data_IF_889806439558
#
_entry.id   IF_889806439558
#
_cell.length_a   1.000
_cell.length_b   1.000
_cell.length_c   1.000
_cell.angle_alpha   90.00
_cell.angle_beta   90.00
_cell.angle_gamma   90.00
#
_symmetry.space_group_name_H-M   'P 1'
#
loop_
_entity.id
_entity.type
_entity.pdbx_description
1 polymer ?
#
# COMPACT_ATOMS: atom_id res chain seq x y z
N UNK A 1 20.43 -0.36 18.82
CA UNK A 1 20.24 -1.71 19.92
C UNK A 1 19.45 -0.60 21.32
N UNK A 2 18.24 -1.21 21.32
CA UNK A 2 17.41 -0.15 22.42
C UNK A 2 17.91 -0.62 23.90
N UNK A 3 18.42 0.05 24.90
CA UNK A 3 18.58 0.04 25.72
C UNK A 3 17.63 0.34 27.00
N UNK A 4 16.83 -0.49 27.46
CA UNK A 4 15.64 -0.35 28.73
C UNK A 4 16.72 0.66 29.87
N UNK A 5 16.07 1.73 30.08
CA UNK A 5 16.88 2.89 31.27
C UNK A 5 15.30 3.17 32.07
N UNK A 6 15.75 3.18 33.41
CA UNK A 6 15.23 3.47 34.74
C UNK A 6 14.38 5.06 34.34
N UNK A 7 13.31 5.10 34.82
CA UNK A 7 12.72 6.45 34.94
C UNK A 7 13.42 7.14 35.31
N UNK A 8 14.25 7.70 36.73
CA UNK A 8 15.09 8.37 37.08
C UNK A 8 15.98 8.54 36.35
N UNK A 9 16.88 7.86 35.56
CA UNK A 9 18.34 7.68 34.96
C UNK A 9 17.25 8.30 33.70
N UNK A 10 16.33 8.18 33.02
CA UNK A 10 15.39 9.04 31.20
C UNK A 10 15.32 10.72 32.02
N UNK A 11 14.72 10.54 33.53
CA UNK A 11 14.72 12.23 33.52
C UNK A 11 15.76 13.26 34.18
N UNK A 12 16.50 12.59 34.50
CA UNK A 12 18.30 13.03 34.69
C UNK A 12 18.78 13.14 33.29
N UNK A 13 18.80 12.83 32.30
CA UNK A 13 18.96 12.67 30.94
C UNK A 13 18.74 14.12 30.21
N UNK A 14 17.19 13.88 30.30
CA UNK A 14 16.76 14.94 29.93
C UNK A 14 16.36 16.46 30.04
N UNK A 15 16.55 16.19 31.79
CA UNK A 15 17.27 17.63 32.46
C UNK A 15 18.65 17.87 31.93
N UNK A 16 19.65 16.60 31.69
CA UNK A 16 20.98 17.34 31.27
C UNK A 16 20.96 18.04 30.28
N UNK A 17 20.09 17.04 29.20
CA UNK A 17 20.23 17.87 27.61
C UNK A 17 19.18 18.97 27.58
N UNK A 18 18.41 19.14 28.52
CA UNK A 18 17.65 20.58 28.63
C UNK A 18 18.85 21.81 29.01
N UNK A 19 18.89 21.41 30.11
CA UNK A 19 20.34 22.74 30.79
C UNK A 19 21.31 22.71 29.09
N UNK A 20 22.03 21.50 28.95
CA UNK A 20 22.76 21.92 27.96
C UNK A 20 22.22 22.49 26.14
N UNK A 21 21.08 22.71 25.98
CA UNK A 21 20.17 23.29 25.16
C UNK A 21 20.17 24.76 25.12
N UNK A 22 20.02 24.92 27.17
CA UNK A 22 19.32 26.28 27.04
C UNK A 22 21.07 26.95 27.27
N UNK A 23 21.84 26.38 27.51
CA UNK A 23 23.46 26.85 28.00
C UNK A 23 24.06 27.25 26.45
N UNK A 24 23.79 26.79 25.66
CA UNK A 24 24.36 26.74 24.14
C UNK A 24 22.97 27.94 23.86
N UNK A 25 23.74 29.21 23.11
CA UNK A 25 23.08 30.40 22.61
C UNK A 25 21.64 29.64 21.65
N UNK A 26 20.78 29.86 21.93
CA UNK A 26 19.70 29.58 20.88
C UNK A 26 19.50 31.07 19.98
N UNK A 27 20.40 30.91 19.17
CA UNK A 27 19.93 31.61 18.17
C UNK A 27 19.25 31.17 17.33
N UNK A 28 18.05 31.35 17.44
CA UNK A 28 16.91 31.15 16.79
C UNK A 28 17.50 30.74 14.70
N UNK A 29 17.57 29.45 15.17
CA UNK A 29 18.05 29.13 13.70
C UNK A 29 16.44 29.90 12.81
N UNK A 30 16.44 30.90 12.48
CA UNK A 30 15.69 31.42 11.90
C UNK A 30 16.00 30.36 10.10
N UNK A 31 15.01 29.39 9.84
CA UNK A 31 15.29 28.48 8.77
C UNK A 31 14.92 30.01 8.33
N UNK A 32 15.24 30.07 6.86
CA UNK A 32 15.08 30.76 5.89
C UNK A 32 14.03 30.40 4.80
N UNK A 33 13.19 30.83 4.67
CA UNK A 33 12.22 30.49 3.93
C UNK A 33 12.26 29.78 2.83
N UNK A 34 13.82 30.57 1.96
CA UNK A 34 14.08 30.16 0.94
C UNK A 34 14.99 28.49 0.88
N UNK A 35 14.83 28.11 2.04
CA UNK A 35 15.60 26.72 2.19
C UNK A 35 14.32 25.78 1.59
N UNK A 36 13.26 26.09 2.05
CA UNK A 36 12.09 24.69 1.53
C UNK A 36 11.09 25.34 0.74
N UNK A 37 11.55 25.93 -0.21
CA UNK A 37 10.44 27.08 -1.66
C UNK A 37 9.40 26.13 -2.09
N UNK A 38 10.01 24.65 -2.32
CA UNK A 38 9.07 23.59 -3.04
C UNK A 38 8.33 22.88 -1.82
N UNK A 39 8.03 22.95 -0.48
CA UNK A 39 7.05 22.25 0.49
C UNK A 39 5.69 22.93 0.40
N UNK A 40 5.76 24.17 0.21
CA UNK A 40 4.67 25.18 0.51
C UNK A 40 3.77 24.91 -1.37
N UNK A 41 4.15 23.90 -2.03
CA UNK A 41 3.59 23.57 -3.39
C UNK A 41 2.75 22.46 -3.56
N UNK A 42 3.34 21.48 -2.77
CA UNK A 42 2.70 20.18 -2.72
C UNK A 42 1.25 20.48 -2.51
N UNK A 43 0.38 20.75 -3.31
CA UNK A 43 -1.29 21.40 -3.52
C UNK A 43 -2.21 20.09 -3.63
N UNK A 44 -1.12 18.60 -3.76
CA UNK A 44 -1.76 17.80 -4.57
C UNK A 44 -1.48 16.36 -3.73
N UNK A 45 -2.51 15.69 -3.38
CA UNK A 45 -1.87 14.12 -2.63
C UNK A 45 -1.36 13.12 -4.16
N UNK A 46 -1.31 14.08 -5.54
CA UNK A 46 -1.02 13.27 -6.51
C UNK A 46 0.44 13.96 -7.53
N UNK A 47 1.73 13.02 -7.29
CA UNK A 47 2.60 13.32 -7.91
C UNK A 47 2.68 13.84 -9.57
N UNK A 48 1.80 13.11 -9.49
CA UNK A 48 1.07 12.79 -10.97
C UNK A 48 0.42 12.11 -11.73
N UNK A 49 -0.15 12.06 -13.23
CA UNK A 49 -1.16 11.13 -13.42
C UNK A 49 -0.56 11.22 -14.94
N UNK A 50 -0.69 9.79 -15.39
CA UNK A 50 -0.78 9.67 -17.03
C UNK A 50 -1.87 9.27 -17.29
N UNK A 51 -2.50 9.59 -18.30
CA UNK A 51 -3.66 9.70 -18.93
C UNK A 51 -3.63 8.09 -20.01
N UNK A 52 -4.38 6.99 -19.88
CA UNK A 52 -4.32 5.83 -20.65
C UNK A 52 -4.69 6.23 -22.18
N UNK A 53 -4.18 5.50 -22.96
CA UNK A 53 -4.05 5.61 -24.55
C UNK A 53 -4.06 3.62 -24.79
N UNK A 54 -4.70 4.26 -26.28
CA UNK A 54 -4.85 2.96 -27.01
C UNK A 54 -5.61 1.29 -25.70
N UNK A 55 -6.33 1.51 -25.11
CA UNK A 55 -6.47 0.42 -24.31
C UNK A 55 -6.14 0.18 -23.14
N UNK A 56 -4.92 1.18 -22.56
CA UNK A 56 -4.24 1.10 -21.09
C UNK A 56 -5.03 1.86 -20.41
N UNK A 57 -4.96 1.72 -18.97
CA UNK A 57 -5.82 2.13 -17.55
C UNK A 57 -4.74 3.68 -17.79
N UNK A 58 -5.71 4.53 -16.91
CA UNK A 58 -4.81 5.70 -16.26
C UNK A 58 -4.11 5.09 -15.10
N UNK A 59 -2.57 5.96 -15.15
CA UNK A 59 -2.02 5.88 -14.06
C UNK A 59 -1.80 7.04 -12.98
N UNK A 60 -2.34 6.63 -11.49
CA UNK A 60 -1.77 7.69 -10.40
C UNK A 60 -0.88 7.79 -9.42
N UNK A 61 0.38 8.73 -9.41
CA UNK A 61 1.14 8.51 -8.85
C UNK A 61 1.14 9.06 -7.51
N UNK A 62 1.07 8.43 -6.09
CA UNK A 62 1.42 9.48 -4.96
C UNK A 62 2.32 9.08 -3.80
N UNK A 63 2.65 10.46 -3.27
CA UNK A 63 3.21 10.19 -1.88
C UNK A 63 2.77 9.18 -1.13
N UNK A 64 3.69 8.13 -0.72
CA UNK A 64 2.47 7.31 0.63
C UNK A 64 3.69 7.52 1.87
N UNK A 65 3.75 8.91 2.28
CA UNK A 65 5.12 9.59 3.16
C UNK A 65 6.41 9.36 2.61
N UNK A 66 7.48 9.50 3.51
CA UNK A 66 8.64 10.17 2.94
C UNK A 66 9.28 8.55 2.02
N UNK A 67 9.04 7.75 2.49
CA UNK A 67 9.96 6.21 1.87
C UNK A 67 8.67 5.25 0.76
N UNK A 68 7.49 5.87 0.69
CA UNK A 68 6.82 5.00 -0.17
C UNK A 68 6.15 5.86 -1.08
N UNK A 69 5.89 5.25 -2.51
CA UNK A 69 4.94 5.54 -3.50
C UNK A 69 4.38 4.86 -3.71
N UNK A 70 3.10 4.97 -4.04
CA UNK A 70 2.07 4.54 -4.65
C UNK A 70 1.13 4.58 -5.93
N UNK A 71 1.52 3.94 -7.09
CA UNK A 71 1.07 3.74 -8.68
C UNK A 71 0.08 2.74 -8.17
N UNK A 72 -0.94 3.90 -8.73
CA UNK A 72 -2.17 2.67 -9.35
C UNK A 72 -2.95 2.85 -10.56
N UNK A 73 -3.73 2.10 -10.79
CA UNK A 73 -4.38 2.31 -12.01
C UNK A 73 -5.76 1.97 -12.66
N UNK A 74 -6.21 2.41 -13.01
CA UNK A 74 -7.77 2.72 -13.34
C UNK A 74 -8.60 2.98 -12.60
N UNK A 75 -9.88 3.05 -12.48
CA UNK A 75 -10.70 2.79 -11.19
C UNK A 75 -10.84 1.60 -10.52
N UNK A 76 -11.61 1.91 -9.18
CA UNK A 76 -11.17 1.07 -8.27
C UNK A 76 -12.28 -0.23 -8.61
N UNK A 77 -12.36 -0.98 -8.85
CA UNK A 77 -12.91 -2.09 -9.49
C UNK A 77 -11.90 -3.61 -9.22
N UNK A 78 -12.39 -4.49 -9.25
CA UNK A 78 -11.64 -5.46 -9.08
C UNK A 78 -11.33 -6.23 -10.77
N UNK A 79 -10.52 -5.81 -11.12
CA UNK A 79 -9.90 -6.30 -12.45
C UNK A 79 -8.77 -6.94 -12.66
N UNK A 80 -8.74 -8.05 -13.10
CA UNK A 80 -7.26 -9.27 -13.61
C UNK A 80 -6.67 -8.43 -14.43
N UNK A 81 -7.05 -7.87 -15.12
CA UNK A 81 -5.98 -6.57 -16.23
C UNK A 81 -5.22 -5.89 -15.70
N UNK A 82 -5.91 -5.32 -14.53
CA UNK A 82 -5.02 -4.03 -13.54
C UNK A 82 -4.01 -4.68 -12.82
N UNK A 83 -4.39 -6.45 -12.31
CA UNK A 83 -3.67 -6.93 -11.56
C UNK A 83 -2.32 -7.23 -12.06
N UNK A 84 -2.77 -7.83 -13.50
CA UNK A 84 -1.57 -7.98 -14.46
C UNK A 84 -0.42 -7.03 -14.69
N UNK A 85 -1.20 -5.35 -14.78
CA UNK A 85 -0.38 -4.59 -15.37
C UNK A 85 0.36 -3.94 -14.23
N UNK A 86 0.08 -4.61 -12.84
CA UNK A 86 0.82 -4.53 -11.51
C UNK A 86 2.59 -5.79 -11.78
N UNK A 87 1.59 -6.79 -11.96
CA UNK A 87 2.63 -7.84 -11.92
C UNK A 87 3.95 -7.12 -13.39
N UNK A 88 3.17 -6.80 -14.42
CA UNK A 88 4.18 -6.34 -15.55
C UNK A 88 5.20 -4.88 -14.74
N UNK A 89 4.73 -4.17 -14.30
CA UNK A 89 5.36 -2.73 -13.46
C UNK A 89 6.14 -3.37 -11.93
N UNK A 90 5.91 -4.34 -11.34
CA UNK A 90 6.50 -5.29 -10.38
C UNK A 90 7.85 -5.59 -11.30
N UNK A 91 7.47 -6.26 -11.86
CA UNK A 91 8.44 -7.43 -12.67
C UNK A 91 9.80 -6.33 -13.14
N UNK A 92 9.31 -5.38 -14.01
CA UNK A 92 9.78 -4.38 -14.71
C UNK A 92 11.36 -3.75 -13.60
N UNK A 93 10.44 -3.08 -12.83
CA UNK A 93 11.22 -2.33 -11.64
C UNK A 93 12.29 -3.70 -10.79
N UNK A 94 11.97 -5.05 -10.67
CA UNK A 94 12.89 -5.98 -9.95
C UNK A 94 14.02 -6.54 -11.47
N UNK A 95 13.54 -6.19 -12.94
CA UNK A 95 14.43 -6.60 -13.50
C UNK A 95 15.87 -4.79 -14.26
N UNK A 96 15.00 -3.77 -13.29
CA UNK A 96 16.14 -2.84 -13.63
C UNK A 96 17.15 -2.61 -12.32
N UNK A 97 16.70 -3.78 -11.12
CA UNK A 97 17.82 -3.35 -10.16
C UNK A 97 17.98 -1.79 -9.44
N UNK A 98 17.20 -1.44 -9.45
CA UNK A 98 17.39 -0.11 -9.14
C UNK A 98 17.49 0.42 -7.48
N UNK A 99 18.53 0.96 -7.36
CA UNK A 99 19.58 1.22 -6.42
C UNK A 99 18.39 2.25 -5.12
N UNK A 100 18.34 1.63 -3.89
CA UNK A 100 17.67 2.37 -2.78
C UNK A 100 15.88 1.80 -3.31
N UNK A 101 15.48 0.75 -3.78
CA UNK A 101 14.12 -0.30 -3.55
C UNK A 101 14.80 -1.23 -2.95
N UNK A 102 13.70 -0.93 -1.82
CA UNK A 102 13.93 -1.76 -0.31
C UNK A 102 12.96 -2.89 -0.71
N UNK A 103 11.35 -2.51 -1.00
CA UNK A 103 10.45 -3.89 -1.27
C UNK A 103 9.21 -3.17 -2.35
N UNK A 104 8.64 -4.31 -2.70
CA UNK A 104 7.11 -4.09 -3.36
C UNK A 104 6.24 -4.77 -3.13
N UNK A 105 5.21 -4.17 -2.81
CA UNK A 105 3.63 -4.59 -2.18
C UNK A 105 2.64 -4.48 -3.23
N UNK A 106 2.54 -5.50 -3.65
CA UNK A 106 1.03 -5.51 -4.95
C UNK A 106 0.21 -5.30 -4.45
N UNK A 107 -0.99 -4.63 -4.74
CA UNK A 107 -2.21 -4.76 -4.67
C UNK A 107 -3.32 -5.56 -6.01
N UNK A 108 -4.59 -5.58 -5.96
CA UNK A 108 -5.31 -5.47 -7.15
C UNK A 108 -4.62 -4.40 -8.21
N UNK A 109 -4.82 -3.03 -7.94
CA UNK A 109 -4.64 -2.27 -8.92
C UNK A 109 -3.68 -1.53 -8.55
N UNK A 110 -2.83 -1.55 -7.59
CA UNK A 110 -1.75 -0.28 -7.49
C UNK A 110 -0.42 -1.70 -6.76
N UNK A 111 0.82 -0.59 -6.90
CA UNK A 111 2.19 -0.97 -6.39
C UNK A 111 2.55 -0.12 -5.43
N UNK A 112 2.70 -0.73 -4.47
CA UNK A 112 3.42 0.32 -3.14
C UNK A 112 5.03 0.05 -3.30
N UNK A 113 5.85 0.96 -3.17
CA UNK A 113 7.07 0.54 -3.35
C UNK A 113 7.84 1.46 -2.21
N UNK A 114 8.29 0.76 -1.56
CA UNK A 114 9.27 0.96 -1.05
C UNK A 114 10.62 1.31 -1.04
N UNK A 115 10.97 2.69 -0.84
CA UNK A 115 12.48 3.10 -1.19
C UNK A 115 12.97 3.78 -0.59
N UNK A 116 14.75 3.73 0.17
CA UNK A 116 15.26 4.52 0.80
C UNK A 116 15.64 6.30 0.47
N UNK A 117 14.73 7.16 0.36
CA UNK A 117 14.37 8.25 0.15
C UNK A 117 16.46 9.33 0.19
N UNK A 118 17.02 8.34 1.20
CA UNK A 118 18.85 9.03 1.28
C UNK A 118 19.49 8.52 -0.09
N UNK A 119 18.81 7.21 -0.89
CA UNK A 119 20.16 6.94 -2.03
C UNK A 119 19.01 7.10 -3.11
N UNK A 120 17.50 7.24 -3.30
CA UNK A 120 17.07 7.36 -4.34
C UNK A 120 16.04 8.61 -4.21
N UNK A 121 16.02 9.49 -5.15
CA UNK A 121 15.12 10.61 -4.89
C UNK A 121 13.97 10.56 -5.32
N UNK A 122 12.92 10.87 -4.96
CA UNK A 122 11.32 10.29 -5.26
C UNK A 122 10.79 11.08 -6.79
N UNK A 123 11.64 12.08 -7.04
CA UNK A 123 11.18 12.44 -8.60
C UNK A 123 11.80 12.02 -9.40
N UNK A 124 13.11 11.65 -8.67
CA UNK A 124 13.82 10.43 -10.00
C UNK A 124 13.28 9.09 -10.02
N UNK A 125 12.71 8.25 -8.60
CA UNK A 125 11.62 7.34 -9.07
C UNK A 125 10.76 7.39 -9.87
N UNK A 126 10.00 8.48 -9.66
CA UNK A 126 8.69 8.86 -10.61
C UNK A 126 8.99 9.07 -12.67
N UNK A 127 10.39 9.33 -12.15
CA UNK A 127 10.72 9.46 -13.84
C UNK A 127 10.63 8.07 -14.01
N UNK A 128 11.43 7.48 -13.38
CA UNK A 128 11.77 6.22 -14.01
C UNK A 128 10.52 5.21 -14.15
N UNK A 129 9.54 5.49 -13.39
CA UNK A 129 8.24 4.42 -13.65
C UNK A 129 7.58 5.42 -14.37
N UNK A 130 7.42 6.40 -14.80
CA UNK A 130 6.99 7.05 -15.87
C UNK A 130 7.57 6.50 -17.19
N UNK A 131 8.80 6.68 -17.10
CA UNK A 131 9.67 5.25 -18.86
C UNK A 131 8.73 4.19 -18.61
N UNK A 132 8.78 3.41 -17.32
CA UNK A 132 8.73 1.69 -17.68
C UNK A 132 6.83 1.63 -17.81
N UNK A 133 5.75 3.03 -18.22
CA UNK A 133 4.95 2.68 -18.66
C UNK A 133 4.91 2.06 -20.16
N UNK A 134 5.53 3.11 -20.99
CA UNK A 134 6.01 2.89 -22.13
C UNK A 134 6.61 1.11 -22.63
N UNK A 135 7.53 0.97 -21.62
CA UNK A 135 7.93 -0.50 -21.58
C UNK A 135 7.49 -1.89 -20.99
N UNK A 136 6.24 -1.35 -20.57
CA UNK A 136 5.22 -2.50 -20.11
C UNK A 136 4.68 -3.21 -21.47
N UNK A 137 4.72 -4.60 -21.21
CA UNK A 137 4.31 -5.09 -22.13
C UNK A 137 2.19 -4.98 -21.96
N UNK A 138 2.12 -5.32 -23.55
CA UNK A 138 0.38 -5.63 -22.98
C UNK A 138 -0.07 -6.67 -22.34
N UNK A 139 -1.17 -6.69 -21.24
CA UNK A 139 -1.50 -7.22 -20.69
C UNK A 139 -2.28 -8.36 -21.02
N UNK A 140 -2.64 -8.34 -22.47
CA UNK A 140 -3.51 -9.58 -23.27
C UNK A 140 -2.52 -9.95 -24.19
N UNK A 141 -1.16 -10.18 -23.96
CA UNK A 141 0.07 -10.73 -24.54
C UNK A 141 0.95 -11.28 -23.50
N UNK A 142 0.91 -11.29 -22.38
CA UNK A 142 1.58 -11.44 -21.31
C UNK A 142 1.11 -12.99 -21.00
N UNK A 143 2.43 -13.80 -20.97
CA UNK A 143 2.39 -15.27 -20.70
C UNK A 143 3.40 -15.00 -18.88
N UNK A 144 1.96 -15.29 -17.94
CA UNK A 144 2.45 -15.22 -16.59
C UNK A 144 2.63 -16.89 -16.03
N UNK A 145 3.97 -17.17 -16.01
CA UNK A 145 3.79 -18.24 -14.66
C UNK A 145 2.81 -18.72 -13.92
N UNK A 146 2.28 -20.13 -13.62
CA UNK A 146 1.12 -20.27 -13.49
C UNK A 146 1.09 -21.76 -12.26
N UNK A 147 0.54 -22.19 -11.67
CA UNK A 147 0.20 -23.06 -11.05
C UNK A 147 -1.50 -23.93 -10.69
N UNK A 148 -1.57 -25.43 -10.52
CA UNK A 148 -2.94 -25.43 -9.80
C UNK A 148 -2.27 -25.44 -8.64
N UNK A 149 -3.62 -25.57 -7.92
CA UNK A 149 -3.45 -25.62 -6.31
C UNK A 149 -4.41 -26.28 -5.68
N UNK A 150 -4.88 -27.34 -4.81
CA UNK A 150 -5.50 -28.40 -5.10
C UNK A 150 -5.82 -27.96 -3.39
N UNK A 151 -6.82 -27.49 -2.93
CA UNK A 151 -7.18 -26.83 -1.33
C UNK A 151 -8.83 -27.88 -1.00
N UNK A 152 -8.33 -28.13 0.41
CA UNK A 152 -9.34 -28.51 0.76
C UNK A 152 -10.65 -28.11 1.17
N UNK A 153 -11.73 -28.21 1.10
CA UNK A 153 -12.62 -27.17 1.17
C UNK A 153 -14.01 -27.82 1.90
N UNK A 154 -14.32 -27.11 2.93
CA UNK A 154 -15.54 -28.04 3.25
C UNK A 154 -16.64 -27.01 3.20
N UNK A 155 -17.83 -27.11 2.34
CA UNK A 155 -18.54 -26.27 2.20
C UNK A 155 -19.83 -26.68 2.82
N UNK A 156 -20.77 -25.69 3.62
CA UNK A 156 -21.69 -25.99 4.52
C UNK A 156 -21.52 -26.94 5.90
N UNK A 157 -20.36 -27.34 6.36
CA UNK A 157 -19.96 -28.56 7.36
C UNK A 157 -20.83 -28.04 8.47
N UNK A 158 -21.18 -29.08 9.18
CA UNK A 158 -21.97 -29.65 10.91
C UNK A 158 -20.83 -28.26 11.78
N UNK A 159 -19.88 -28.25 11.75
CA UNK A 159 -18.70 -27.13 12.64
C UNK A 159 -19.47 -25.46 12.67
N UNK A 160 -19.39 -25.22 11.20
CA UNK A 160 -19.97 -24.09 11.06
C UNK A 160 -20.95 -23.78 11.41
N UNK A 161 -21.77 -24.74 10.66
CA UNK A 161 -23.40 -24.27 10.95
C UNK A 161 -24.09 -24.42 12.68
N UNK A 162 -23.08 -25.64 13.60
CA UNK A 162 -22.93 -25.59 15.19
C UNK A 162 -22.36 -23.90 15.69
N UNK A 163 -21.14 -23.30 14.94
CA UNK A 163 -20.55 -22.44 15.07
C UNK A 163 -21.77 -20.69 15.30
N UNK A 164 -22.41 -21.16 13.83
CA UNK A 164 -23.67 -20.17 13.87
C UNK A 164 -24.92 -20.37 14.86
N UNK A 165 -25.49 -21.31 15.01
CA UNK A 165 -26.20 -21.20 15.92
C UNK A 165 -25.54 -20.84 17.55
N UNK A 166 -24.21 -21.00 17.59
CA UNK A 166 -24.03 -20.78 19.14
C UNK A 166 -23.86 -19.33 18.79
N UNK A 167 -23.62 -18.73 17.54
CA UNK A 167 -23.57 -17.19 18.20
C UNK A 167 -24.87 -16.75 18.14
N UNK A 168 -25.93 -17.39 17.24
CA UNK A 168 -27.25 -16.54 17.35
C UNK A 168 -27.53 -16.81 19.14
N UNK A 169 -27.32 -17.77 19.93
CA UNK A 169 -27.76 -17.68 21.13
C UNK A 169 -26.96 -17.10 21.75
N UNK A 170 -25.95 -16.57 21.55
CA UNK A 170 -24.95 -16.29 22.64
C UNK A 170 -24.51 -14.90 22.63
N UNK A 171 -24.80 -14.32 21.09
CA UNK A 171 -24.24 -13.04 20.88
C UNK A 171 -25.50 -12.20 20.23
N UNK A 172 -25.75 -12.50 18.85
CA UNK A 172 -27.16 -12.07 18.26
C UNK A 172 -27.78 -12.75 17.47
N UNK A 173 -28.87 -12.86 17.71
CA UNK A 173 -29.89 -13.81 17.00
C UNK A 173 -30.39 -13.32 15.77
N UNK A 174 -29.92 -12.01 15.38
CA UNK A 174 -30.72 -11.26 14.53
C UNK A 174 -29.84 -10.64 13.12
N UNK A 175 -28.53 -11.11 13.57
CA UNK A 175 -27.46 -10.68 13.03
C UNK A 175 -27.99 -11.18 11.31
N UNK A 176 -27.31 -10.38 10.07
CA UNK A 176 -27.65 -10.18 9.23
C UNK A 176 -26.75 -11.27 8.02
N UNK A 177 -25.68 -11.88 8.93
CA UNK A 177 -25.34 -12.99 8.29
C UNK A 177 -25.47 -14.26 8.76
N UNK A 178 -26.85 -14.42 9.48
CA UNK A 178 -27.48 -15.21 10.06
C UNK A 178 -28.79 -15.80 9.48
N UNK A 179 -29.24 -16.96 9.63
CA UNK A 179 -28.17 -18.34 9.60
C UNK A 179 -27.62 -18.82 8.87
N UNK A 180 -27.77 -18.22 7.81
CA UNK A 180 -26.95 -19.02 6.34
C UNK A 180 -25.74 -17.74 5.95
N UNK A 181 -24.64 -18.16 6.07
CA UNK A 181 -23.36 -17.17 5.83
C UNK A 181 -23.07 -16.74 4.64
N UNK A 182 -23.40 -18.50 3.72
CA UNK A 182 -23.09 -18.17 1.97
C UNK A 182 -24.01 -17.65 1.67
N UNK A 183 -25.53 -17.55 1.67
CA UNK A 183 -26.73 -17.50 1.38
C UNK A 183 -26.64 -15.25 1.50
N UNK A 184 -25.81 -15.16 2.53
CA UNK A 184 -25.22 -13.86 2.95
C UNK A 184 -24.54 -12.86 2.23
N UNK A 185 -23.55 -14.21 1.39
CA UNK A 185 -22.32 -13.24 1.11
C UNK A 185 -22.86 -13.20 -0.47
N UNK A 186 -23.88 -14.00 -0.85
CA UNK A 186 -24.27 -14.35 -2.18
C UNK A 186 -25.06 -13.00 -1.86
N UNK A 187 -25.73 -12.58 -1.55
CA UNK A 187 -27.12 -11.94 -1.78
C UNK A 187 -26.14 -10.58 -1.47
N UNK A 188 -25.24 -9.97 -0.94
CA UNK A 188 -24.58 -8.73 -0.94
C UNK A 188 -23.96 -8.74 -1.61
N UNK A 189 -23.39 -9.63 -2.46
CA UNK A 189 -22.43 -9.36 -4.19
C UNK A 189 -23.44 -9.76 -5.25
N UNK A 190 -24.66 -9.67 -4.86
CA UNK A 190 -25.72 -10.15 -6.40
C UNK A 190 -25.75 -11.42 -7.13
N UNK A 191 -25.25 -12.35 -6.51
CA UNK A 191 -24.65 -13.39 -6.97
C UNK A 191 -26.05 -14.30 -7.00
N UNK A 192 -26.39 -14.84 -7.94
CA UNK A 192 -27.32 -15.60 -8.92
C UNK A 192 -27.21 -16.98 -8.19
N UNK A 193 -26.06 -17.86 -7.99
CA UNK A 193 -26.33 -18.70 -7.75
C UNK A 193 -25.05 -19.02 -6.62
N UNK A 194 -25.15 -20.36 -5.36
CA UNK A 194 -24.26 -20.02 -4.36
C UNK A 194 -22.97 -20.87 -4.72
N UNK A 195 -22.17 -20.21 -6.15
CA UNK A 195 -20.94 -20.86 -6.68
C UNK A 195 -19.71 -19.85 -6.15
#
# INVERSE_FOLDING_TARGET
>A
KFVPISYHKAKSLNEKYHAQLTAQDTQAVTFDEAFYPEISTLKSAILDTLKGQNGTPDVVYRPAGNNYMLVEYGELVLDLNLRFRIHALMQWVKDQNIQGIIDLTPGIRSLQIHFDSTQLDQIDLLRMLQVAEEQLPDVTEMQVPSRTVYLPLAWEDSQTQLATERYMQTVRPDAPWCPDNIEFIRRINGLKDKQ
#
